data_IF_254778432292
#
_entry.id   IF_254778432292
#
_cell.length_a   1.000
_cell.length_b   1.000
_cell.length_c   1.000
_cell.angle_alpha   90.00
_cell.angle_beta   90.00
_cell.angle_gamma   90.00
#
_symmetry.space_group_name_H-M   'P 1'
#
loop_
_entity.id
_entity.type
_entity.pdbx_description
1 polymer ?
#
# COMPACT_ATOMS: atom_id res chain seq x y z
N UNK A 1 -9.44 -17.86 -10.03
CA UNK A 1 -7.66 -17.47 -10.04
C UNK A 1 -7.85 -16.84 -8.57
N UNK A 2 -6.49 -16.64 -8.17
CA UNK A 2 -6.41 -16.20 -6.44
C UNK A 2 -5.78 -13.86 -6.89
N UNK A 3 -6.42 -13.61 -6.18
CA UNK A 3 -6.24 -11.96 -5.92
C UNK A 3 -5.86 -11.29 -4.63
N UNK A 4 -4.57 -11.15 -4.91
CA UNK A 4 -3.79 -11.24 -3.34
C UNK A 4 -4.09 -10.04 -2.50
N UNK A 5 -4.65 -9.45 -1.71
CA UNK A 5 -5.11 -8.37 -0.92
C UNK A 5 -4.62 -8.11 0.50
N UNK A 6 -3.95 -6.99 1.27
CA UNK A 6 -3.76 -7.10 2.45
C UNK A 6 -4.56 -5.60 2.82
N UNK A 7 -5.15 -6.08 3.82
CA UNK A 7 -6.56 -4.84 4.54
C UNK A 7 -4.93 -4.21 5.08
N UNK A 8 -3.87 -4.21 5.43
CA UNK A 8 -3.06 -3.13 6.04
C UNK A 8 -2.86 -2.04 4.51
N UNK A 9 -2.72 -2.37 3.52
CA UNK A 9 -3.02 -1.75 2.12
C UNK A 9 -3.43 -0.49 2.20
N UNK A 10 -5.04 -0.68 2.80
CA UNK A 10 -6.16 0.78 2.88
C UNK A 10 -5.69 2.03 4.03
N UNK A 11 -4.20 1.73 4.67
CA UNK A 11 -3.65 2.66 5.07
C UNK A 11 -3.56 3.58 4.93
N UNK A 12 -2.83 3.13 3.68
CA UNK A 12 -2.12 4.65 2.50
C UNK A 12 -2.72 4.85 2.01
N UNK A 13 -3.54 6.24 2.67
CA UNK A 13 -4.68 7.16 1.59
C UNK A 13 -3.99 8.75 2.06
N UNK A 14 -3.21 8.71 1.26
CA UNK A 14 -2.26 10.23 0.97
C UNK A 14 -3.81 11.44 0.67
N UNK A 15 -3.92 12.47 0.68
CA UNK A 15 -5.09 13.58 0.33
C UNK A 15 -4.65 14.41 -0.39
N UNK A 16 -2.94 14.25 -0.71
CA UNK A 16 -2.00 15.47 -1.06
C UNK A 16 -1.52 14.82 -2.46
N UNK A 17 -1.41 15.38 -4.04
CA UNK A 17 -0.66 15.09 -4.65
C UNK A 17 0.26 16.46 -5.58
N UNK A 18 1.01 16.21 -5.98
CA UNK A 18 1.27 17.50 -6.69
C UNK A 18 1.59 16.41 -8.11
N UNK A 19 0.90 17.67 -9.49
CA UNK A 19 0.66 17.19 -10.70
C UNK A 19 1.29 18.09 -11.53
N UNK A 20 2.14 17.86 -12.50
CA UNK A 20 2.97 18.82 -13.68
C UNK A 20 1.80 19.41 -14.18
N UNK A 21 0.69 19.67 -14.39
CA UNK A 21 -0.65 20.46 -14.96
C UNK A 21 -1.02 21.56 -13.62
N UNK A 22 -0.72 22.75 -13.23
CA UNK A 22 -1.18 23.55 -11.89
C UNK A 22 -2.16 23.50 -11.33
N UNK A 23 -1.23 23.76 -9.94
CA UNK A 23 -1.77 24.40 -8.98
C UNK A 23 -2.70 24.23 -8.18
N UNK A 24 -3.80 22.77 -8.60
CA UNK A 24 -4.90 22.05 -7.72
C UNK A 24 -4.60 21.10 -7.24
N UNK A 25 -4.86 21.30 -5.68
CA UNK A 25 -4.40 19.59 -5.16
C UNK A 25 -5.54 18.49 -5.71
N UNK A 26 -4.74 17.85 -6.21
CA UNK A 26 -5.72 16.61 -6.62
C UNK A 26 -6.10 15.68 -5.33
N UNK A 27 -7.03 15.56 -5.38
CA UNK A 27 -7.38 14.45 -4.38
C UNK A 27 -7.67 13.11 -5.12
N UNK A 28 -6.61 12.20 -4.76
CA UNK A 28 -6.71 10.60 -5.38
C UNK A 28 -7.06 9.62 -4.42
N UNK A 29 -7.92 9.35 -3.97
CA UNK A 29 -7.88 8.10 -3.17
C UNK A 29 -7.45 6.97 -3.64
N UNK A 30 -6.13 6.55 -3.26
CA UNK A 30 -6.10 4.97 -3.65
C UNK A 30 -6.33 3.89 -3.09
N UNK A 31 -7.91 3.55 -3.36
CA UNK A 31 -8.97 3.10 -2.83
C UNK A 31 -8.35 1.45 -3.24
N UNK A 32 -8.08 1.38 -1.96
CA UNK A 32 -7.45 -0.55 -1.35
C UNK A 32 -8.45 -1.35 -1.17
N UNK A 33 -9.17 -1.88 -1.32
CA UNK A 33 -10.30 -2.90 -0.94
C UNK A 33 -10.93 -3.82 -2.36
N UNK A 34 -11.25 -4.44 -1.71
CA UNK A 34 -12.14 -5.51 -2.85
C UNK A 34 -13.49 -4.60 -3.37
N UNK A 35 -14.49 -3.49 -2.68
CA UNK A 35 -15.54 -2.99 -3.17
C UNK A 35 -14.38 -1.80 -4.35
N UNK A 36 -12.94 -2.04 -4.79
CA UNK A 36 -12.36 -0.53 -5.65
C UNK A 36 -13.00 -1.00 -6.92
N UNK A 37 -12.56 -0.30 -7.65
CA UNK A 37 -13.04 -0.25 -9.18
C UNK A 37 -12.06 -1.38 -9.70
N UNK A 38 -10.68 -1.85 -9.60
CA UNK A 38 -9.61 -2.95 -9.43
C UNK A 38 -10.76 -3.88 -8.95
N UNK A 39 -10.80 -4.36 -7.53
CA UNK A 39 -11.78 -5.36 -7.02
C UNK A 39 -12.67 -5.68 -7.16
N UNK A 40 -13.51 -4.82 -7.69
CA UNK A 40 -15.08 -5.21 -8.29
C UNK A 40 -14.80 -5.85 -10.25
N UNK A 41 -13.58 -5.57 -10.83
CA UNK A 41 -13.27 -6.48 -11.41
C UNK A 41 -12.89 -7.40 -11.18
N UNK A 42 -11.79 -8.04 -10.14
CA UNK A 42 -11.66 -9.27 -10.13
C UNK A 42 -12.94 -10.12 -9.05
N UNK A 43 -13.60 -9.59 -9.21
CA UNK A 43 -14.93 -10.33 -8.06
C UNK A 43 -15.41 -10.98 -9.54
N UNK A 44 -15.39 -9.52 -10.88
CA UNK A 44 -16.33 -9.93 -11.67
C UNK A 44 -15.77 -11.53 -12.89
N UNK A 45 -14.39 -11.32 -12.49
CA UNK A 45 -13.31 -12.27 -13.74
C UNK A 45 -13.49 -13.49 -12.44
N UNK A 46 -14.38 -13.71 -11.30
CA UNK A 46 -14.29 -14.65 -11.20
C UNK A 46 -12.91 -15.14 -9.83
N UNK A 47 -11.94 -14.20 -9.37
CA UNK A 47 -10.85 -14.05 -8.81
C UNK A 47 -11.62 -13.98 -7.07
N UNK A 48 -11.05 -15.06 -6.39
CA UNK A 48 -10.95 -15.46 -4.79
C UNK A 48 -9.85 -14.62 -4.43
N UNK A 49 -10.52 -13.47 -2.94
CA UNK A 49 -9.60 -13.14 -2.31
C UNK A 49 -8.60 -13.80 -1.18
N UNK A 50 -7.23 -13.30 -1.22
CA UNK A 50 -6.76 -14.26 0.04
C UNK A 50 -5.54 -12.92 0.26
N UNK A 51 -4.90 -13.24 1.78
CA UNK A 51 -4.06 -12.28 2.46
C UNK A 51 -2.86 -12.85 1.61
N UNK A 52 -1.98 -12.07 1.66
CA UNK A 52 -0.57 -12.88 1.42
C UNK A 52 0.28 -13.11 2.57
N UNK A 53 1.29 -14.03 2.59
CA UNK A 53 2.24 -14.62 3.45
C UNK A 53 3.03 -13.79 3.41
N UNK A 54 3.89 -13.41 4.76
CA UNK A 54 5.02 -12.53 5.91
C UNK A 54 6.19 -13.43 4.92
N UNK A 55 7.23 -12.69 3.98
CA UNK A 55 8.03 -13.12 3.64
C UNK A 55 9.18 -12.41 4.41
N UNK A 56 9.44 -11.31 5.17
CA UNK A 56 10.31 -10.60 6.05
C UNK A 56 10.63 -9.63 5.01
N UNK A 57 11.54 -9.23 5.44
CA UNK A 57 11.96 -7.95 4.86
C UNK A 57 13.15 -8.38 3.65
N UNK A 58 13.57 -9.79 3.06
CA UNK A 58 14.50 -10.18 2.45
C UNK A 58 14.29 -9.93 1.53
N UNK A 59 13.34 -10.25 0.92
CA UNK A 59 12.88 -10.11 -0.45
C UNK A 59 13.18 -8.65 -1.00
N UNK A 60 12.34 -7.77 -0.16
CA UNK A 60 12.35 -6.20 -0.81
C UNK A 60 13.94 -5.69 -0.47
N UNK A 61 14.79 -6.30 0.98
CA UNK A 61 16.32 -5.70 0.72
C UNK A 61 17.47 -6.14 -0.43
N UNK A 62 16.94 -7.47 -0.64
CA UNK A 62 17.88 -7.88 -1.81
C UNK A 62 17.95 -7.04 -3.28
N UNK A 63 16.62 -5.77 -3.28
CA UNK A 63 16.37 -5.13 -4.57
C UNK A 63 16.91 -3.44 -3.91
N UNK A 64 16.49 -3.40 -2.83
CA UNK A 64 16.47 -1.35 -2.21
C UNK A 64 17.57 -1.73 -1.25
N UNK A 65 18.38 -0.57 -1.41
CA UNK A 65 19.46 -0.69 -0.11
C UNK A 65 18.61 -0.46 1.51
N UNK A 66 19.65 -0.67 2.37
CA UNK A 66 19.30 -0.61 3.79
C UNK A 66 18.40 0.97 4.15
N UNK A 67 19.66 1.57 3.81
CA UNK A 67 19.17 3.47 4.25
C UNK A 67 18.09 3.75 3.64
N UNK A 68 17.29 3.03 2.54
CA UNK A 68 16.46 3.28 1.96
C UNK A 68 15.32 3.08 2.87
N UNK A 69 15.05 1.50 3.27
CA UNK A 69 14.29 0.74 3.60
C UNK A 69 13.60 1.11 5.12
N UNK A 70 15.03 1.72 5.47
CA UNK A 70 14.95 3.04 7.15
C UNK A 70 13.78 3.91 6.71
N UNK A 71 14.36 4.63 6.00
CA UNK A 71 13.91 6.21 5.58
C UNK A 71 12.35 5.72 5.35
N UNK A 72 11.58 4.39 4.75
CA UNK A 72 10.50 4.41 4.10
C UNK A 72 9.87 3.95 5.29
N UNK A 73 10.34 3.54 6.45
CA UNK A 73 9.83 2.52 7.38
C UNK A 73 9.10 3.93 8.40
N UNK A 74 9.88 5.33 8.12
CA UNK A 74 9.54 6.40 9.00
C UNK A 74 10.09 6.05 10.74
N UNK A 75 9.40 7.37 11.07
CA UNK A 75 10.35 7.19 12.45
C UNK A 75 9.36 6.06 13.24
N UNK A 76 9.57 5.13 13.98
CA UNK A 76 9.45 4.08 15.08
C UNK A 76 8.95 5.04 16.08
N UNK A 77 7.66 5.09 15.87
CA UNK A 77 7.13 5.87 17.74
C UNK A 77 7.69 5.01 18.70
N UNK A 78 8.72 5.56 19.49
CA UNK A 78 8.79 4.45 20.48
C UNK A 78 7.81 4.36 21.23
N UNK A 79 7.79 2.83 20.94
CA UNK A 79 6.42 2.21 22.35
C UNK A 79 7.08 2.58 23.71
N UNK A 80 6.41 2.99 24.38
CA UNK A 80 7.03 3.12 25.51
C UNK A 80 8.14 3.68 26.09
N UNK A 81 7.62 5.01 26.57
CA UNK A 81 9.07 5.70 27.52
C UNK A 81 7.39 5.95 28.86
N UNK A 82 7.90 4.98 30.38
CA UNK A 82 7.31 5.59 31.17
C UNK A 82 5.51 5.48 31.80
#
# INVERSE_FOLDING_TARGET
MKAILDERQARHDPKHFMSQRQGVRQSRTAETHPGSAAGRRALAAGCDFAPPKDHGAGPIAAIHSAEYLVFLEGPSTPAGRG
#
